data_IF_583065587787
#
_entry.id   IF_583065587787
#
_cell.length_a   1.000
_cell.length_b   1.000
_cell.length_c   1.000
_cell.angle_alpha   90.00
_cell.angle_beta   90.00
_cell.angle_gamma   90.00
#
_symmetry.space_group_name_H-M   'P 1'
#
loop_
_entity.id
_entity.type
_entity.pdbx_description
1 polymer ?
#
# COMPACT_ATOMS: atom_id res chain seq x y z
N UNK A 1 19.74 -2.84 11.92
CA UNK A 1 18.66 -2.06 11.47
C UNK A 1 18.80 -0.57 11.32
N UNK A 2 18.64 0.06 9.95
CA UNK A 2 19.11 1.45 9.39
C UNK A 2 18.01 2.45 10.16
N UNK A 3 18.44 3.41 10.95
CA UNK A 3 17.82 4.99 11.35
C UNK A 3 16.56 5.36 10.71
N UNK A 4 15.73 6.03 11.17
CA UNK A 4 14.91 6.77 10.93
C UNK A 4 15.57 7.97 9.39
N UNK A 5 16.40 8.51 10.06
CA UNK A 5 17.13 9.32 9.15
C UNK A 5 17.76 8.80 7.85
N UNK A 6 18.62 7.55 8.04
CA UNK A 6 19.46 7.56 6.83
C UNK A 6 18.14 7.00 6.04
N UNK A 7 17.10 6.19 6.51
CA UNK A 7 16.15 5.77 5.48
C UNK A 7 15.34 7.15 4.59
N UNK A 8 15.25 8.40 5.13
CA UNK A 8 14.62 9.17 4.56
C UNK A 8 15.84 9.84 3.64
N UNK A 9 16.98 9.93 4.17
CA UNK A 9 18.02 10.51 3.12
C UNK A 9 18.25 9.47 2.12
N UNK A 10 18.71 8.23 2.04
CA UNK A 10 18.26 7.05 1.17
C UNK A 10 16.81 7.21 0.07
N UNK A 11 16.17 7.77 0.18
CA UNK A 11 14.79 7.84 -0.08
C UNK A 11 14.70 9.23 -0.73
N UNK A 12 14.98 10.38 -0.42
CA UNK A 12 15.75 11.61 -0.99
C UNK A 12 17.11 11.64 -2.13
N UNK A 13 17.83 10.51 -2.05
CA UNK A 13 18.85 9.98 -2.33
C UNK A 13 18.49 10.30 -4.22
N UNK A 14 18.54 11.49 -5.04
CA UNK A 14 18.08 11.30 -6.41
C UNK A 14 16.89 11.76 -6.91
N UNK A 15 15.98 12.37 -5.59
CA UNK A 15 14.80 13.00 -5.82
C UNK A 15 15.02 14.38 -6.06
N UNK A 16 13.99 15.08 -6.97
CA UNK A 16 14.07 16.90 -7.45
C UNK A 16 13.57 17.18 -6.25
N UNK A 17 14.41 18.52 -5.52
CA UNK A 17 14.08 18.94 -4.66
C UNK A 17 12.28 19.69 -5.19
N UNK A 18 11.37 19.41 -3.98
CA UNK A 18 10.29 19.79 -4.64
C UNK A 18 10.22 21.35 -4.34
N UNK A 19 9.97 21.57 -5.91
CA UNK A 19 9.66 23.11 -6.43
C UNK A 19 7.96 23.03 -6.50
N UNK A 20 7.63 23.94 -6.00
CA UNK A 20 6.12 24.91 -6.42
C UNK A 20 6.05 25.15 -7.76
N UNK A 21 4.92 24.70 -8.47
CA UNK A 21 4.59 25.03 -9.84
C UNK A 21 3.35 25.59 -9.69
N UNK A 22 2.79 26.34 -10.64
CA UNK A 22 1.62 26.86 -10.42
C UNK A 22 0.91 25.42 -11.38
N UNK A 23 -0.62 25.57 -10.58
CA UNK A 23 -1.53 24.24 -10.96
C UNK A 23 -1.62 23.75 -12.49
N UNK A 24 -2.10 25.29 -13.21
CA UNK A 24 -2.10 25.20 -14.34
C UNK A 24 -0.71 24.25 -15.05
N UNK A 25 0.23 24.58 -14.94
CA UNK A 25 1.83 23.60 -15.40
C UNK A 25 1.78 22.48 -14.97
N UNK A 26 1.20 22.61 -14.07
CA UNK A 26 1.14 20.28 -13.24
C UNK A 26 -0.14 19.93 -14.09
N UNK A 27 -0.85 20.39 -13.95
CA UNK A 27 -2.35 19.81 -14.66
C UNK A 27 -1.78 19.30 -16.28
N UNK A 28 -1.05 20.69 -17.09
CA UNK A 28 -0.39 20.27 -18.81
C UNK A 28 0.42 19.08 -18.89
N UNK A 29 1.77 19.14 -17.44
CA UNK A 29 2.75 18.28 -17.85
C UNK A 29 2.22 17.15 -17.03
N UNK A 30 1.01 16.51 -16.81
CA UNK A 30 0.92 15.32 -16.15
C UNK A 30 -0.49 15.04 -16.91
N UNK A 31 -0.60 13.91 -17.27
CA UNK A 31 -1.58 12.93 -17.82
C UNK A 31 -2.89 12.69 -16.48
N UNK A 32 -3.99 12.82 -16.93
CA UNK A 32 -4.65 13.01 -16.04
C UNK A 32 -5.40 11.56 -15.35
N UNK A 33 -5.15 10.59 -15.92
CA UNK A 33 -5.48 8.91 -15.96
C UNK A 33 -3.86 8.29 -15.27
N UNK A 34 -2.63 8.81 -14.70
CA UNK A 34 -1.59 8.50 -14.94
C UNK A 34 -1.37 7.57 -13.38
N UNK A 35 -2.64 7.81 -12.32
CA UNK A 35 -2.59 7.38 -11.00
C UNK A 35 -3.58 6.20 -11.42
N UNK A 36 -4.63 6.49 -12.19
CA UNK A 36 -5.80 4.89 -12.27
C UNK A 36 -4.63 3.79 -12.82
N UNK A 37 -5.13 2.49 -11.74
CA UNK A 37 -4.77 1.54 -11.90
C UNK A 37 -5.87 0.72 -13.00
N UNK A 38 -5.50 -0.37 -13.91
CA UNK A 38 -6.40 -1.13 -14.58
C UNK A 38 -7.34 -2.11 -13.24
N UNK A 39 -6.61 -2.61 -12.52
CA UNK A 39 -6.63 -3.35 -11.57
C UNK A 39 -5.84 -3.60 -10.06
N UNK A 40 -6.23 -4.07 -9.13
CA UNK A 40 -5.51 -4.04 -7.87
C UNK A 40 -4.27 -4.86 -7.78
N UNK A 41 -4.05 -5.55 -8.76
CA UNK A 41 -2.98 -6.31 -8.81
C UNK A 41 -1.95 -5.35 -9.15
N UNK A 42 -1.87 -4.23 -10.61
CA UNK A 42 -1.51 -3.58 -11.06
C UNK A 42 -0.81 -2.43 -9.88
N UNK A 43 -2.23 -1.94 -9.12
CA UNK A 43 -1.23 -1.09 -8.14
C UNK A 43 -0.94 -1.46 -7.01
N UNK A 44 -0.55 -2.91 -6.57
CA UNK A 44 -0.14 -3.11 -5.59
C UNK A 44 1.58 -3.35 -6.48
N UNK A 45 1.65 -3.61 -7.41
CA UNK A 45 2.83 -3.47 -8.10
C UNK A 45 3.36 -2.19 -8.55
N UNK A 46 2.70 -1.23 -8.77
CA UNK A 46 3.10 0.05 -9.30
C UNK A 46 3.57 0.70 -7.00
N UNK A 47 2.56 0.24 -6.36
CA UNK A 47 2.81 0.86 -4.98
C UNK A 47 4.62 0.86 -4.39
N UNK A 48 5.25 -0.51 -5.29
CA UNK A 48 6.33 -0.56 -5.05
C UNK A 48 6.77 -1.53 -3.43
N UNK A 49 5.45 -2.68 -2.91
CA UNK A 49 5.24 -3.25 -1.87
C UNK A 49 6.38 -4.15 -2.12
N UNK A 50 7.14 -4.84 -0.67
CA UNK A 50 7.69 -6.01 -1.08
C UNK A 50 7.57 -6.68 0.33
N UNK A 51 8.39 -8.10 0.61
CA UNK A 51 8.27 -8.61 1.73
C UNK A 51 8.90 -7.93 3.03
N UNK A 52 8.05 -7.88 3.87
CA UNK A 52 8.68 -7.24 4.90
C UNK A 52 8.14 -5.62 5.08
N UNK A 53 7.18 -5.88 4.86
CA UNK A 53 6.36 -4.09 4.69
C UNK A 53 5.47 -4.05 5.01
N UNK A 54 4.69 -2.64 5.41
CA UNK A 54 3.40 -2.54 6.30
C UNK A 54 2.60 -1.93 5.34
N UNK A 55 1.33 -2.71 5.51
CA UNK A 55 0.24 -2.38 4.54
C UNK A 55 -0.87 -1.90 6.05
N UNK A 56 -1.99 -0.64 5.71
CA UNK A 56 -2.14 0.00 6.54
C UNK A 56 -4.28 -0.20 6.43
N UNK A 57 -5.09 -0.16 7.07
CA UNK A 57 -6.55 -0.31 6.89
C UNK A 57 -7.25 0.71 7.33
N UNK A 58 -8.38 1.23 7.29
CA UNK A 58 -9.64 2.47 8.19
C UNK A 58 -10.77 1.53 8.55
N UNK A 59 -11.45 1.52 9.15
CA UNK A 59 -12.40 0.86 9.36
C UNK A 59 -13.74 1.72 9.03
N UNK A 60 -13.31 2.49 8.57
CA UNK A 60 -15.09 3.28 8.59
C UNK A 60 -15.78 2.46 8.36
N UNK A 61 -16.04 1.29 7.00
CA UNK A 61 -17.42 0.70 6.59
C UNK A 61 -17.64 -0.25 7.75
N UNK A 62 -16.83 -0.57 8.94
CA UNK A 62 -17.34 -1.52 9.96
C UNK A 62 -17.90 -2.66 9.08
N UNK A 63 -18.50 -3.31 9.65
CA UNK A 63 -18.68 -4.56 8.89
C UNK A 63 -19.34 -4.87 7.84
N UNK A 64 -19.47 -4.32 6.86
CA UNK A 64 -19.82 -4.23 5.58
C UNK A 64 -17.77 -3.46 5.23
N UNK A 65 -16.83 -3.85 5.31
CA UNK A 65 -15.87 -3.63 4.60
C UNK A 65 -15.31 -4.91 3.70
N UNK A 66 -15.25 -4.56 2.60
CA UNK A 66 -14.72 -6.01 2.07
C UNK A 66 -13.15 -5.67 1.44
N UNK A 67 -12.42 -4.57 1.48
CA UNK A 67 -11.33 -4.01 1.05
C UNK A 67 -10.13 -5.16 1.89
N UNK A 68 -10.39 -5.04 2.94
CA UNK A 68 -9.02 -5.64 4.06
C UNK A 68 -9.03 -7.27 3.59
N UNK A 69 -10.09 -7.85 3.36
CA UNK A 69 -9.91 -8.89 2.90
C UNK A 69 -9.38 -9.39 1.53
N UNK A 70 -10.25 -8.44 0.73
CA UNK A 70 -9.80 -7.71 -1.48
C UNK A 70 -8.30 -8.03 -1.38
N UNK A 71 -7.73 -7.22 -0.39
CA UNK A 71 -6.56 -6.98 -0.63
C UNK A 71 -5.26 -7.84 -0.53
N UNK A 72 -5.93 -8.34 0.60
CA UNK A 72 -4.67 -9.35 1.91
C UNK A 72 -4.72 -10.40 1.16
N UNK A 73 -6.30 -11.46 0.39
CA UNK A 73 -5.76 -12.29 -0.69
C UNK A 73 -5.54 -11.86 -1.68
N UNK A 74 -5.40 -11.04 -2.41
CA UNK A 74 -4.44 -10.46 -3.69
C UNK A 74 -3.02 -10.45 -3.60
N UNK A 75 -2.62 -9.90 -2.04
CA UNK A 75 -1.24 -9.87 -1.64
C UNK A 75 -1.13 -10.89 -1.71
N UNK A 76 -1.60 -12.13 -0.97
CA UNK A 76 -1.22 -13.31 -0.68
C UNK A 76 -1.07 -14.21 -2.07
N UNK A 77 -2.07 -14.38 -2.80
CA UNK A 77 -2.24 -15.34 -4.27
C UNK A 77 -0.97 -13.98 -5.20
N UNK A 78 -0.28 -13.07 -4.88
CA UNK A 78 1.27 -12.25 -5.58
C UNK A 78 2.73 -13.40 -5.14
N UNK A 79 2.42 -13.85 -3.97
CA UNK A 79 3.17 -14.65 -3.22
C UNK A 79 3.88 -13.75 -2.26
N UNK A 80 3.00 -12.08 -1.68
CA UNK A 80 4.57 -11.39 -0.90
C UNK A 80 3.92 -11.91 0.72
N UNK A 81 4.85 -12.00 1.90
CA UNK A 81 5.24 -12.41 2.78
C UNK A 81 5.53 -11.54 3.72
N UNK A 82 5.50 -11.68 5.09
CA UNK A 82 6.16 -11.25 6.04
C UNK A 82 6.08 -9.71 6.37
N UNK A 83 4.11 -9.39 5.68
CA UNK A 83 3.78 -8.19 5.92
C UNK A 83 3.35 -7.86 7.46
N UNK A 84 3.22 -6.62 7.90
CA UNK A 84 2.90 -6.01 9.25
C UNK A 84 1.44 -5.79 8.78
N UNK A 85 0.74 -6.38 8.90
CA UNK A 85 -1.21 -5.36 9.17
C UNK A 85 -1.13 -4.51 10.23
N UNK A 86 -1.35 -3.50 9.31
CA UNK A 86 -1.36 -1.92 10.61
C UNK A 86 -3.37 -1.78 10.14
N UNK A 87 -4.16 -2.30 10.65
CA UNK A 87 -5.34 -1.85 10.76
C UNK A 87 -5.70 -1.25 11.73
N UNK A 88 -6.44 0.12 11.54
CA UNK A 88 -6.90 0.67 13.22
C UNK A 88 -8.25 -0.19 13.77
N UNK A 89 -8.71 -0.77 13.07
CA UNK A 89 -9.36 -1.60 13.67
C UNK A 89 -9.60 -3.18 12.99
N UNK A 90 -9.87 -4.17 13.56
CA UNK A 90 -10.20 -5.43 13.02
C UNK A 90 -11.79 -6.08 13.45
N UNK A 91 -12.57 -6.99 13.16
CA UNK A 91 -13.70 -7.20 12.99
C UNK A 91 -14.01 -8.43 12.79
N UNK A 92 -15.59 -9.05 12.90
CA UNK A 92 -15.41 -10.72 12.81
C UNK A 92 -15.74 -10.66 11.01
N UNK A 93 -15.66 -9.54 10.32
CA UNK A 93 -15.81 -9.77 8.37
C UNK A 93 -14.43 -10.18 8.31
N UNK A 94 -13.68 -9.67 9.00
CA UNK A 94 -11.68 -10.20 8.59
C UNK A 94 -11.43 -11.37 8.75
N UNK A 95 -12.51 -12.15 9.45
CA UNK A 95 -11.78 -13.37 9.74
C UNK A 95 -11.14 -14.27 8.64
N UNK A 96 -11.34 -14.33 7.20
CA UNK A 96 -10.68 -14.75 6.22
C UNK A 96 -9.11 -14.62 6.10
N UNK A 97 -8.92 -13.30 7.27
CA UNK A 97 -7.44 -13.27 6.77
C UNK A 97 -6.60 -14.08 7.98
N UNK A 98 -6.93 -14.66 8.71
CA UNK A 98 -6.87 -15.88 9.58
C UNK A 98 -6.09 -16.91 9.03
N UNK A 99 -6.51 -16.97 7.81
CA UNK A 99 -6.27 -18.10 7.02
C UNK A 99 -4.29 -17.65 6.18
N UNK A 100 -4.09 -16.34 5.51
CA UNK A 100 -2.62 -15.88 5.75
C UNK A 100 -1.83 -15.93 6.71
N UNK A 101 -2.68 -15.75 7.82
CA UNK A 101 -1.70 -16.04 9.40
C UNK A 101 -1.07 -17.31 9.32
N UNK A 102 -2.03 -18.19 9.36
CA UNK A 102 -1.89 -19.85 9.63
C UNK A 102 -0.69 -20.15 8.03
N UNK A 103 -0.74 -20.06 7.19
CA UNK A 103 0.01 -20.32 5.94
C UNK A 103 1.45 -19.99 6.32
N UNK A 104 1.79 -19.17 7.63
CA UNK A 104 3.05 -18.82 7.66
C UNK A 104 3.78 -19.35 9.31
N UNK A 105 4.28 -21.24 8.01
CA UNK A 105 5.46 -21.82 8.87
C UNK A 105 6.47 -22.09 7.99
#
# INVERSE_FOLDING_TARGET
>A
MTTREQRIEKYNAGRAIYQAVPKTESLTRTAKDRKLCANLEEAIKRSGLKDGMTVSFHHAFRGGDFVVNMVMNKIAEMGFKNLTLASSSLIDSHSPIIEHIKMVS
#
